data_IF_862467373338
#
_entry.id   IF_862467373338
#
_cell.length_a   1.000
_cell.length_b   1.000
_cell.length_c   1.000
_cell.angle_alpha   90.00
_cell.angle_beta   90.00
_cell.angle_gamma   90.00
#
_symmetry.space_group_name_H-M   'P 1'
#
loop_
_entity.id
_entity.type
_entity.pdbx_description
1 polymer ?
#
# COMPACT_ATOMS: atom_id res chain seq x y z
N UNK A 1 -25.44 -16.18 -4.33
CA UNK A 1 -24.24 -16.50 -4.35
C UNK A 1 -23.60 -17.50 -5.56
N UNK A 2 -22.09 -17.04 -5.41
CA UNK A 2 -21.43 -17.97 -6.56
C UNK A 2 -19.92 -18.74 -6.09
N UNK A 3 -19.88 -19.56 -5.40
CA UNK A 3 -18.76 -19.93 -5.09
C UNK A 3 -17.63 -19.55 -6.06
N UNK A 4 -16.32 -19.14 -6.07
CA UNK A 4 -15.09 -18.88 -7.06
C UNK A 4 -13.59 -19.18 -6.01
N UNK A 5 -12.40 -19.27 -6.88
CA UNK A 5 -11.73 -19.36 -6.53
C UNK A 5 -10.50 -18.92 -6.48
N UNK A 6 -9.95 -17.47 -5.76
CA UNK A 6 -9.37 -16.81 -5.98
C UNK A 6 -7.83 -17.16 -6.81
N UNK A 7 -7.16 -18.78 -6.06
CA UNK A 7 -6.21 -19.24 -6.52
C UNK A 7 -6.48 -20.50 -6.32
N UNK A 8 -6.77 -20.97 -8.06
CA UNK A 8 -6.86 -22.47 -8.70
C UNK A 8 -6.20 -23.11 -8.45
N UNK A 9 -4.76 -22.28 -8.76
CA UNK A 9 -3.73 -23.44 -8.58
C UNK A 9 -3.32 -23.85 -7.36
N UNK A 10 -3.78 -23.46 -6.21
CA UNK A 10 -3.87 -24.26 -5.11
C UNK A 10 -4.42 -25.84 -4.77
N UNK A 11 -5.13 -26.00 -5.64
CA UNK A 11 -5.68 -27.34 -5.82
C UNK A 11 -4.80 -28.38 -6.19
N UNK A 12 -3.56 -27.80 -6.89
CA UNK A 12 -1.98 -28.79 -7.13
C UNK A 12 -1.45 -29.58 -5.92
N UNK A 13 -2.01 -29.18 -4.69
CA UNK A 13 -1.98 -29.40 -2.99
C UNK A 13 -2.94 -31.18 -3.05
N UNK A 14 -4.03 -31.00 -3.91
CA UNK A 14 -4.45 -32.25 -4.07
C UNK A 14 -3.98 -33.69 -4.49
N UNK A 15 -2.01 -33.43 -5.27
CA UNK A 15 -1.95 -34.42 -5.23
C UNK A 15 -1.10 -35.42 -4.36
N UNK A 16 -1.19 -34.63 -2.47
CA UNK A 16 -0.38 -35.26 -1.61
C UNK A 16 -1.48 -36.45 -1.14
N UNK A 17 -3.34 -36.15 -1.83
CA UNK A 17 -4.23 -37.45 -1.48
C UNK A 17 -3.27 -39.02 -1.84
N UNK A 18 -2.27 -38.78 -2.72
CA UNK A 18 -1.66 -40.07 -3.49
C UNK A 18 -0.88 -40.59 -2.10
N UNK A 19 -0.12 -39.72 -1.29
CA UNK A 19 0.69 -40.60 -0.48
C UNK A 19 -0.31 -41.58 0.61
N UNK A 20 -1.65 -41.03 1.19
CA UNK A 20 -1.88 -41.96 2.28
C UNK A 20 -2.17 -43.15 1.05
N UNK A 21 -3.18 -42.74 0.01
CA UNK A 21 -3.42 -43.98 -0.11
C UNK A 21 -2.39 -45.00 -1.21
N UNK A 22 -1.33 -44.59 -1.44
CA UNK A 22 -0.33 -45.58 -2.01
C UNK A 22 0.45 -46.20 -0.51
N UNK A 23 0.36 -45.49 0.11
CA UNK A 23 1.31 -46.24 1.34
C UNK A 23 0.02 -47.54 2.30
N UNK A 24 -1.30 -47.04 2.18
CA UNK A 24 -2.42 -47.89 2.94
C UNK A 24 -2.26 -49.19 1.56
N UNK A 25 -2.22 -48.92 0.47
CA UNK A 25 -1.59 -49.93 -0.31
C UNK A 25 -0.80 -50.92 -0.15
N UNK A 26 0.37 -49.80 -0.09
CA UNK A 26 1.63 -50.74 0.38
C UNK A 26 1.69 -51.08 1.24
N UNK A 27 0.83 -51.52 2.81
CA UNK A 27 0.91 -51.91 4.06
C UNK A 27 0.32 -53.09 3.81
N UNK A 28 1.44 -54.25 3.82
CA UNK A 28 1.33 -55.66 4.17
C UNK A 28 1.07 -56.03 4.80
N UNK A 29 -0.04 -56.72 5.38
CA UNK A 29 0.00 -57.00 6.86
C UNK A 29 0.44 -58.08 7.66
N UNK A 30 1.66 -57.62 8.21
CA UNK A 30 2.58 -57.89 9.12
C UNK A 30 1.89 -59.26 9.82
N UNK A 31 1.90 -60.23 9.67
CA UNK A 31 1.59 -61.75 10.05
C UNK A 31 2.97 -62.13 11.19
N UNK A 32 2.17 -61.85 12.19
CA UNK A 32 3.34 -61.80 13.64
C UNK A 32 3.13 -63.21 13.53
N UNK A 33 4.71 -64.24 13.43
CA UNK A 33 4.73 -65.56 13.31
C UNK A 33 4.53 -66.00 14.91
N UNK A 34 3.49 -66.46 15.49
CA UNK A 34 3.31 -66.41 16.86
C UNK A 34 3.86 -68.27 16.99
N UNK A 35 4.73 -68.24 17.99
CA UNK A 35 5.10 -69.39 17.91
C UNK A 35 4.48 -70.17 18.59
N UNK A 36 3.30 -71.42 17.87
CA UNK A 36 2.32 -72.24 18.50
C UNK A 36 2.94 -73.55 18.32
N UNK A 37 2.84 -73.96 19.55
CA UNK A 37 3.54 -75.34 19.51
C UNK A 37 2.25 -76.89 19.67
N UNK A 38 1.22 -76.22 19.61
CA UNK A 38 0.26 -77.43 18.66
C UNK A 38 0.55 -77.69 17.43
N UNK A 39 0.92 -76.76 17.14
CA UNK A 39 0.50 -76.58 14.97
C UNK A 39 1.51 -78.00 14.21
N UNK A 40 2.71 -78.51 14.80
CA UNK A 40 3.72 -79.53 14.99
C UNK A 40 2.63 -80.54 14.36
N UNK A 41 1.93 -80.78 14.90
CA UNK A 41 0.66 -82.31 14.23
C UNK A 41 -0.04 -81.69 13.07
N UNK A 42 -0.30 -80.49 12.84
CA UNK A 42 -1.15 -79.81 12.02
C UNK A 42 -0.44 -80.30 10.16
N UNK A 43 -1.32 -80.97 9.51
CA UNK A 43 -0.12 -81.24 8.53
C UNK A 43 -0.70 -80.35 6.91
N UNK A 44 -2.04 -79.69 7.15
CA UNK A 44 -2.17 -78.70 6.12
C UNK A 44 -1.28 -77.28 6.27
N UNK A 45 -1.10 -77.11 4.79
CA UNK A 45 -0.34 -75.85 4.56
C UNK A 45 -1.54 -75.05 3.38
N UNK A 46 -2.21 -74.08 4.49
CA UNK A 46 -3.28 -73.09 4.06
C UNK A 46 -2.73 -72.46 2.89
N UNK A 47 -3.27 -72.22 1.65
CA UNK A 47 -3.06 -71.45 0.65
C UNK A 47 -2.88 -69.70 1.17
N UNK A 48 -1.89 -69.05 1.29
CA UNK A 48 -2.08 -67.70 1.56
C UNK A 48 -3.16 -67.07 0.92
N UNK A 49 -4.51 -66.46 1.07
CA UNK A 49 -5.60 -65.92 0.33
C UNK A 49 -5.52 -64.38 0.95
N UNK A 50 -4.20 -63.97 -0.14
CA UNK A 50 -3.55 -62.29 -0.35
C UNK A 50 -4.86 -61.71 -0.81
N UNK A 51 -6.07 -61.35 0.08
CA UNK A 51 -7.59 -60.70 -0.54
C UNK A 51 -6.92 -59.04 0.43
N UNK A 52 -6.62 -58.00 -0.28
CA UNK A 52 -6.76 -56.81 0.19
C UNK A 52 -7.72 -56.42 1.03
N UNK A 53 -7.86 -56.51 2.64
CA UNK A 53 -8.88 -55.81 3.26
C UNK A 53 -8.70 -54.19 3.81
N UNK A 54 -9.23 -53.57 3.03
CA UNK A 54 -9.10 -52.24 3.96
C UNK A 54 -10.05 -51.70 5.15
N UNK A 55 -8.92 -52.52 6.25
CA UNK A 55 -8.79 -51.72 7.79
C UNK A 55 -8.24 -50.82 7.67
N UNK A 56 -9.63 -50.19 9.07
CA UNK A 56 -9.35 -48.59 8.61
C UNK A 56 -9.63 -47.64 8.16
N UNK A 57 -10.52 -48.03 7.16
CA UNK A 57 -11.14 -47.38 5.91
C UNK A 57 -11.55 -45.65 6.63
N UNK A 58 -12.38 -45.81 7.89
CA UNK A 58 -12.59 -44.57 8.05
C UNK A 58 -11.93 -43.35 8.73
N UNK A 59 -10.74 -43.84 9.09
CA UNK A 59 -9.41 -43.06 9.61
C UNK A 59 -8.73 -42.73 8.14
N UNK A 60 -8.23 -43.34 7.06
CA UNK A 60 -7.56 -43.47 5.91
C UNK A 60 -9.29 -42.07 5.28
N UNK A 61 -10.28 -42.45 5.39
CA UNK A 61 -11.01 -41.43 4.67
C UNK A 61 -11.24 -39.80 5.71
N UNK A 62 -11.16 -39.63 6.68
CA UNK A 62 -10.52 -38.69 7.53
C UNK A 62 -9.44 -38.03 6.96
N UNK A 63 -8.72 -38.86 6.94
CA UNK A 63 -7.02 -38.28 6.39
C UNK A 63 -7.15 -37.83 4.82
N UNK A 64 -7.87 -38.21 4.17
CA UNK A 64 -7.79 -38.30 2.53
C UNK A 64 -9.14 -36.79 2.92
N UNK A 65 -10.16 -36.62 3.66
CA UNK A 65 -10.73 -35.26 3.83
C UNK A 65 -10.17 -34.13 4.28
N UNK A 66 -8.95 -34.22 5.47
CA UNK A 66 -8.25 -33.33 6.07
C UNK A 66 -7.37 -32.94 4.75
N UNK A 67 -6.35 -33.60 4.37
CA UNK A 67 -5.79 -32.99 2.91
C UNK A 67 -6.20 -32.43 2.13
N UNK A 68 -7.49 -32.71 1.36
CA UNK A 68 -9.06 -32.28 0.36
C UNK A 68 -9.04 -30.71 1.35
N UNK A 69 -9.60 -30.79 2.44
CA UNK A 69 -9.82 -29.53 3.42
C UNK A 69 -8.64 -28.55 3.36
N UNK A 70 -7.40 -28.60 3.07
CA UNK A 70 -5.84 -28.12 3.60
C UNK A 70 -5.65 -27.63 1.75
N UNK A 71 -5.86 -28.37 1.07
CA UNK A 71 -5.87 -27.99 -0.20
C UNK A 71 -6.76 -26.95 -0.60
N UNK A 72 -7.66 -27.21 -0.72
CA UNK A 72 -9.42 -25.94 -0.64
C UNK A 72 -8.64 -24.88 -0.22
N UNK A 73 -8.19 -24.86 1.24
CA UNK A 73 -7.65 -23.79 1.76
C UNK A 73 -6.81 -22.73 1.01
N UNK A 74 -5.83 -23.78 0.70
CA UNK A 74 -4.43 -23.36 -0.53
C UNK A 74 -5.47 -22.55 -1.55
N UNK A 75 -6.18 -23.04 -2.07
CA UNK A 75 -7.34 -22.12 -3.55
C UNK A 75 -7.84 -20.93 -3.08
N UNK A 76 -7.80 -20.54 -1.83
CA UNK A 76 -8.62 -19.62 -1.55
C UNK A 76 -10.03 -19.54 -1.61
N UNK A 77 -10.77 -20.09 -1.77
CA UNK A 77 -12.47 -20.16 -1.96
C UNK A 77 -12.97 -18.71 -1.57
N UNK A 78 -14.37 -18.54 -2.42
CA UNK A 78 -14.54 -17.53 -2.08
C UNK A 78 -15.94 -17.42 -2.42
N UNK A 79 -16.60 -16.85 -1.72
CA UNK A 79 -18.63 -16.72 -2.11
C UNK A 79 -18.68 -15.26 -2.10
N UNK A 80 -19.08 -15.14 -3.66
CA UNK A 80 -18.98 -13.68 -4.45
C UNK A 80 -20.84 -13.83 -4.47
N UNK A 81 -21.50 -12.28 -4.23
CA UNK A 81 -22.60 -11.84 -4.00
C UNK A 81 -23.40 -12.23 -2.41
N UNK A 82 -22.11 -12.34 -1.59
CA UNK A 82 -22.80 -13.13 -0.38
C UNK A 82 -22.82 -11.45 0.48
N UNK A 83 -22.31 -10.32 0.49
CA UNK A 83 -22.26 -9.67 0.70
C UNK A 83 -23.41 -8.73 1.60
N UNK A 84 -23.77 -8.31 2.48
CA UNK A 84 -24.40 -8.02 3.81
C UNK A 84 -25.26 -6.74 3.08
N UNK A 85 -26.27 -6.49 3.29
CA UNK A 85 -26.82 -5.17 2.97
C UNK A 85 -27.11 -4.38 4.34
N UNK A 86 -26.58 -4.69 5.27
CA UNK A 86 -26.34 -4.18 6.47
C UNK A 86 -25.74 -2.72 6.60
N UNK A 87 -26.39 -1.87 7.49
CA UNK A 87 -26.01 -0.48 7.40
C UNK A 87 -24.73 -0.42 8.01
N UNK A 88 -23.84 0.16 7.00
CA UNK A 88 -22.44 -0.01 7.87
C UNK A 88 -21.96 1.33 7.91
N UNK A 89 -21.23 1.92 9.54
CA UNK A 89 -21.02 3.17 9.77
C UNK A 89 -19.21 2.84 9.66
N UNK A 90 -18.65 3.97 9.47
CA UNK A 90 -16.94 4.43 9.55
C UNK A 90 -17.00 5.59 10.25
N UNK A 91 -16.14 5.63 10.42
CA UNK A 91 -15.39 7.04 11.64
C UNK A 91 -14.33 7.04 11.52
N UNK A 92 -13.94 8.75 10.67
CA UNK A 92 -12.93 9.25 10.40
C UNK A 92 -12.16 8.97 12.05
N UNK A 93 -10.38 8.75 11.98
CA UNK A 93 -9.81 8.91 13.20
C UNK A 93 -10.12 10.55 13.73
N UNK A 94 -10.18 10.91 15.02
CA UNK A 94 -10.20 11.73 15.31
C UNK A 94 -11.40 12.17 15.60
N UNK A 95 -12.80 11.57 15.31
CA UNK A 95 -14.17 11.90 14.82
C UNK A 95 -14.45 11.19 16.20
N UNK A 96 -15.78 11.88 17.01
CA UNK A 96 -16.21 11.10 18.43
C UNK A 96 -16.91 9.47 17.94
N UNK A 97 -16.69 8.56 17.63
CA UNK A 97 -17.02 7.43 18.05
C UNK A 97 -18.43 6.89 18.55
N UNK A 98 -18.66 6.90 19.78
CA UNK A 98 -19.56 7.38 20.90
C UNK A 98 -21.28 7.00 19.80
N UNK A 99 -21.84 5.77 20.11
CA UNK A 99 -22.61 5.38 19.84
C UNK A 99 -23.02 5.28 18.03
N UNK A 100 -21.80 4.82 17.18
CA UNK A 100 -21.39 4.47 16.24
C UNK A 100 -22.39 2.78 16.10
N UNK A 101 -22.38 2.00 17.05
CA UNK A 101 -23.04 1.02 16.72
C UNK A 101 -22.33 -0.38 16.29
N UNK A 102 -22.94 -1.62 16.44
CA UNK A 102 -21.80 -2.50 16.31
C UNK A 102 -21.93 -2.71 14.91
N UNK A 103 -20.57 -3.41 14.83
CA UNK A 103 -19.90 -3.25 13.81
C UNK A 103 -19.34 -2.09 12.90
N UNK A 104 -19.52 -1.40 13.09
CA UNK A 104 -18.81 0.03 13.11
C UNK A 104 -17.31 -0.10 12.44
N UNK A 105 -16.65 0.60 12.05
CA UNK A 105 -15.02 0.25 11.34
C UNK A 105 -14.55 1.80 11.65
N UNK A 106 -13.44 1.72 11.75
CA UNK A 106 -12.59 3.19 11.58
C UNK A 106 -12.46 3.17 10.42
N UNK A 107 -12.13 4.81 9.98
CA UNK A 107 -11.65 4.62 8.34
C UNK A 107 -10.08 4.77 8.29
N UNK A 108 -9.48 3.82 8.40
CA UNK A 108 -8.18 3.57 8.15
C UNK A 108 -7.85 2.26 7.50
N UNK A 109 -6.88 1.90 6.28
CA UNK A 109 -6.09 0.98 6.06
C UNK A 109 -6.32 -0.26 6.43
N UNK A 110 -7.44 -1.43 5.53
CA UNK A 110 -8.12 -2.79 6.32
C UNK A 110 -9.17 -2.54 7.12
N UNK A 111 -10.30 -1.24 6.92
CA UNK A 111 -10.90 -0.70 8.37
C UNK A 111 -11.48 -1.69 9.25
N UNK A 112 -10.31 -1.29 10.32
CA UNK A 112 -10.53 -2.09 11.71
C UNK A 112 -11.62 -1.80 12.61
N UNK A 113 -12.15 -2.89 13.25
CA UNK A 113 -13.54 -2.34 14.14
C UNK A 113 -13.11 -1.44 15.02
N UNK A 114 -14.29 -0.87 15.68
CA UNK A 114 -14.25 0.65 15.68
C UNK A 114 -13.83 0.04 17.27
N UNK A 115 -14.17 -0.79 18.00
CA UNK A 115 -13.53 -1.82 19.39
C UNK A 115 -11.71 -1.62 19.81
N UNK A 116 -11.48 -1.35 18.34
CA UNK A 116 -9.88 -1.20 18.52
C UNK A 116 -9.08 -0.28 18.70
N UNK A 117 -8.10 -0.18 19.41
CA UNK A 117 -7.68 1.25 19.06
C UNK A 117 -7.71 2.23 17.98
N UNK A 118 -7.96 3.45 18.66
CA UNK A 118 -7.77 4.95 17.67
C UNK A 118 -6.65 4.54 16.01
N UNK A 119 -7.01 4.39 15.38
CA UNK A 119 -5.69 4.49 14.26
C UNK A 119 -5.03 6.17 14.60
N UNK A 120 -3.52 5.98 14.16
CA UNK A 120 -2.78 7.15 14.47
C UNK A 120 -1.78 7.42 13.25
N UNK A 121 -1.88 8.78 13.32
CA UNK A 121 -1.11 9.29 11.67
C UNK A 121 -2.00 9.71 10.90
N UNK A 122 -1.47 10.40 9.73
CA UNK A 122 -2.32 10.58 8.33
C UNK A 122 -3.13 9.73 7.66
N UNK A 123 -4.29 9.91 7.72
CA UNK A 123 -5.33 8.90 6.79
C UNK A 123 -5.99 9.10 5.75
N UNK A 124 -5.40 8.91 4.46
CA UNK A 124 -6.00 9.39 3.16
C UNK A 124 -7.87 9.51 2.63
N UNK A 125 -8.33 10.10 3.89
CA UNK A 125 -9.74 10.38 3.78
C UNK A 125 -10.90 9.46 2.45
N UNK A 126 -10.62 10.46 1.63
CA UNK A 126 -10.98 10.21 0.25
C UNK A 126 -10.89 8.82 -0.23
N UNK A 127 -9.90 8.43 -0.37
CA UNK A 127 -9.31 7.52 -0.88
C UNK A 127 -10.43 6.00 -0.33
N UNK A 128 -10.00 5.89 1.27
CA UNK A 128 -10.26 5.52 1.91
C UNK A 128 -12.02 5.13 2.03
N UNK A 129 -12.84 6.26 1.53
CA UNK A 129 -14.48 6.47 1.71
C UNK A 129 -14.78 5.81 0.15
N UNK A 130 -13.20 6.05 -0.80
CA UNK A 130 -14.28 5.02 -2.29
C UNK A 130 -13.69 3.76 -2.16
N UNK A 131 -12.61 3.48 -1.33
CA UNK A 131 -12.68 1.81 -1.10
C UNK A 131 -13.29 0.96 -0.37
N UNK A 132 -14.05 2.07 0.79
CA UNK A 132 -14.99 1.47 1.80
C UNK A 132 -16.51 1.21 0.59
N UNK A 133 -16.62 2.51 -0.32
CA UNK A 133 -17.54 2.42 -1.01
C UNK A 133 -17.88 1.21 -2.10
N UNK A 134 -16.58 0.80 -3.05
CA UNK A 134 -16.21 -0.43 -3.71
C UNK A 134 -16.62 -1.72 -3.12
N UNK A 135 -16.44 -1.82 -1.51
CA UNK A 135 -16.23 -3.31 -0.96
C UNK A 135 -17.74 -3.15 -0.48
N UNK A 136 -18.66 -2.65 -0.87
CA UNK A 136 -19.96 -2.58 -0.07
C UNK A 136 -20.87 -3.15 -1.11
N UNK A 137 -21.77 -3.88 -0.82
CA UNK A 137 -22.99 -4.01 -2.05
C UNK A 137 -23.92 -2.70 -2.49
N UNK A 138 -24.49 -2.66 -4.06
CA UNK A 138 -24.73 -1.48 -4.32
C UNK A 138 -26.02 -0.97 -3.35
N UNK A 139 -26.75 -2.02 -1.89
CA UNK A 139 -28.20 -1.55 -1.86
C UNK A 139 -27.41 -1.45 -0.13
N UNK A 140 -26.27 -1.19 0.01
CA UNK A 140 -25.91 -0.90 1.36
C UNK A 140 -25.95 0.30 1.99
N UNK A 141 -26.49 0.20 2.68
CA UNK A 141 -26.44 2.14 3.65
C UNK A 141 -25.10 2.30 4.06
N UNK A 142 -23.81 3.47 3.98
CA UNK A 142 -23.04 3.84 4.44
C UNK A 142 -23.56 5.39 4.93
N UNK A 143 -22.79 5.35 6.44
CA UNK A 143 -22.59 6.35 7.03
C UNK A 143 -21.25 6.41 7.20
N UNK A 144 -20.57 8.08 7.41
CA UNK A 144 -19.30 8.52 7.90
C UNK A 144 -19.69 9.79 8.21
N UNK A 145 -18.83 9.24 9.79
CA UNK A 145 -18.87 9.99 10.67
C UNK A 145 -17.37 11.01 10.75
N UNK A 146 -17.23 12.17 10.42
CA UNK A 146 -16.10 12.86 9.88
C UNK A 146 -15.95 13.67 11.23
N UNK A 147 -14.64 14.38 11.92
CA UNK A 147 -14.50 15.66 12.33
C UNK A 147 -15.23 16.97 11.56
N UNK A 148 -15.07 17.89 12.11
CA UNK A 148 -15.74 19.71 11.40
C UNK A 148 -14.66 19.75 9.86
N UNK A 149 -13.73 19.29 10.81
CA UNK A 149 -11.75 19.54 9.63
C UNK A 149 -11.21 18.25 9.30
N UNK A 150 -11.31 17.92 8.09
CA UNK A 150 -10.55 16.90 7.56
C UNK A 150 -9.59 17.26 6.82
N UNK A 151 -8.15 16.04 7.08
CA UNK A 151 -6.90 16.42 6.70
C UNK A 151 -6.34 15.50 5.38
N UNK A 152 -5.66 15.94 4.74
CA UNK A 152 -5.18 15.00 3.27
C UNK A 152 -6.68 14.96 2.48
N UNK A 153 -7.37 16.07 2.00
CA UNK A 153 -8.42 15.83 1.62
C UNK A 153 -7.80 16.25 0.02
N UNK A 154 -8.58 15.88 -1.06
CA UNK A 154 -8.08 15.99 -2.46
C UNK A 154 -8.70 17.08 -2.83
N UNK A 155 -8.23 18.26 -3.91
CA UNK A 155 -8.81 19.38 -4.44
C UNK A 155 -10.32 18.96 -5.27
N UNK A 156 -10.61 17.90 -5.32
CA UNK A 156 -12.64 17.54 -5.66
C UNK A 156 -13.08 16.73 -4.61
N UNK A 157 -14.47 16.62 -4.35
CA UNK A 157 -14.93 16.09 -3.71
C UNK A 157 -14.97 14.11 -4.25
N UNK A 158 -15.43 13.49 -3.18
CA UNK A 158 -15.01 12.22 -3.32
C UNK A 158 -16.55 11.96 -4.23
N UNK A 159 -16.03 10.87 -5.72
CA UNK A 159 -17.45 10.68 -6.50
C UNK A 159 -17.31 9.52 -6.09
N UNK A 160 -18.72 8.97 -5.66
CA UNK A 160 -18.44 7.50 -5.07
C UNK A 160 -20.68 6.80 -5.60
N UNK A 161 -20.26 5.58 -5.54
CA UNK A 161 -21.52 4.87 -6.31
C UNK A 161 -22.95 5.12 -5.80
N UNK A 162 -23.19 5.20 -4.54
CA UNK A 162 -23.60 5.42 -3.37
C UNK A 162 -24.07 6.79 -2.98
N UNK A 163 -25.19 7.23 -2.19
CA UNK A 163 -25.39 8.14 -1.68
C UNK A 163 -24.70 7.58 -0.10
N UNK A 164 -23.82 8.54 0.34
CA UNK A 164 -23.07 8.34 1.71
C UNK A 164 -23.81 9.74 2.80
N UNK A 165 -24.79 8.89 4.13
CA UNK A 165 -24.75 9.70 5.23
C UNK A 165 -23.66 10.42 5.66
N UNK A 166 -23.48 11.49 5.29
CA UNK A 166 -21.96 12.25 5.57
C UNK A 166 -22.45 12.98 6.85
N UNK A 167 -22.08 12.56 8.28
CA UNK A 167 -22.24 13.39 9.65
C UNK A 167 -21.40 14.26 10.24
N UNK A 168 -21.07 15.32 10.13
CA UNK A 168 -20.19 15.68 10.91
C UNK A 168 -20.59 15.63 12.20
N UNK A 169 -19.27 15.17 13.21
CA UNK A 169 -19.52 14.93 14.82
C UNK A 169 -18.11 15.62 15.31
N UNK A 170 -18.37 15.83 16.52
CA UNK A 170 -17.44 16.28 17.57
C UNK A 170 -15.98 15.84 17.40
N UNK A 171 -15.11 16.00 17.28
CA UNK A 171 -13.22 15.60 17.49
C UNK A 171 -13.11 16.55 16.57
N UNK A 172 -11.47 16.48 16.64
CA UNK A 172 -10.44 16.51 15.73
C UNK A 172 -9.33 16.35 15.11
N UNK A 173 -8.94 15.93 13.76
CA UNK A 173 -8.55 15.19 13.62
C UNK A 173 -7.05 15.29 13.72
N UNK A 174 -6.01 14.53 13.87
CA UNK A 174 -4.65 14.72 13.96
C UNK A 174 -4.15 15.73 12.99
N UNK A 175 -3.87 17.31 12.87
CA UNK A 175 -3.03 17.94 11.48
C UNK A 175 -1.69 17.30 11.60
N UNK A 176 -1.05 17.17 10.14
CA UNK A 176 0.17 17.00 9.95
C UNK A 176 1.11 18.15 10.50
N UNK A 177 2.43 17.62 10.78
CA UNK A 177 3.07 19.18 11.57
C UNK A 177 3.24 19.90 10.53
N UNK A 178 3.23 21.05 10.48
CA UNK A 178 3.56 22.39 9.84
C UNK A 178 4.93 21.99 9.48
N UNK A 179 4.96 21.86 8.14
CA UNK A 179 6.00 22.24 7.20
C UNK A 179 6.66 23.35 7.24
N UNK A 180 7.27 24.32 8.17
CA UNK A 180 8.21 25.59 8.00
C UNK A 180 9.10 25.02 7.34
N UNK A 181 8.84 26.06 6.13
CA UNK A 181 9.71 25.90 5.13
C UNK A 181 10.73 27.11 5.25
N UNK A 182 11.92 26.57 5.87
CA UNK A 182 12.99 27.65 6.08
C UNK A 182 13.49 28.24 4.95
N UNK A 183 13.83 29.30 4.59
CA UNK A 183 14.69 29.85 3.34
C UNK A 183 15.89 28.75 3.22
N UNK A 184 15.95 28.63 2.11
CA UNK A 184 16.97 27.65 1.45
C UNK A 184 17.99 29.15 1.41
N UNK A 185 19.40 28.95 2.29
CA UNK A 185 20.16 30.18 1.59
C UNK A 185 20.71 29.68 0.44
N UNK A 186 21.00 30.94 -0.58
CA UNK A 186 21.72 30.63 -1.77
C UNK A 186 22.69 31.52 -1.91
N UNK A 187 24.02 30.61 -2.40
CA UNK A 187 25.13 31.06 -2.66
C UNK A 187 25.04 31.43 -4.01
N UNK A 188 26.30 32.18 -4.91
CA UNK A 188 26.23 32.94 -5.93
C UNK A 188 27.82 32.65 -6.50
N UNK A 189 28.03 32.03 -7.46
CA UNK A 189 29.30 31.44 -8.24
C UNK A 189 28.85 31.93 -9.89
N UNK A 190 29.46 33.29 -9.80
CA UNK A 190 30.12 33.95 -10.81
C UNK A 190 31.38 33.56 -11.52
N UNK A 191 31.25 33.15 -12.65
CA UNK A 191 32.36 33.30 -14.13
C UNK A 191 32.10 34.13 -14.70
N UNK A 192 31.46 34.74 -14.95
CA UNK A 192 30.35 35.91 -15.66
C UNK A 192 29.61 35.56 -16.93
N UNK A 193 29.14 34.55 -16.81
CA UNK A 193 27.66 34.02 -17.08
C UNK A 193 26.58 34.65 -17.20
N UNK A 194 26.05 35.18 -18.41
CA UNK A 194 24.41 36.27 -18.44
C UNK A 194 23.94 35.52 -17.62
N UNK A 195 23.13 36.42 -16.89
CA UNK A 195 22.23 36.27 -15.64
C UNK A 195 22.49 36.66 -14.61
N UNK A 196 23.83 36.25 -14.23
CA UNK A 196 24.63 36.04 -12.53
C UNK A 196 24.01 37.44 -11.92
N UNK A 197 24.30 38.22 -12.51
CA UNK A 197 24.03 39.79 -11.77
C UNK A 197 22.20 39.36 -11.24
N UNK A 198 21.65 39.12 -12.11
CA UNK A 198 20.08 38.90 -11.70
C UNK A 198 20.08 37.84 -10.45
N UNK A 199 20.48 37.05 -10.55
CA UNK A 199 20.34 35.86 -9.79
C UNK A 199 21.41 36.42 -8.23
N UNK A 200 22.42 36.63 -8.45
CA UNK A 200 22.45 37.71 -7.05
C UNK A 200 22.07 38.98 -6.40
N UNK A 201 21.30 39.39 -7.29
CA UNK A 201 20.73 40.81 -6.66
C UNK A 201 18.97 39.87 -5.77
N UNK A 202 18.66 38.93 -7.11
CA UNK A 202 17.25 38.12 -6.11
C UNK A 202 17.95 37.14 -5.02
N UNK A 203 19.37 37.04 -4.85
CA UNK A 203 19.91 36.34 -3.19
C UNK A 203 19.80 37.08 -2.26
N UNK A 204 20.42 38.21 -3.02
CA UNK A 204 20.51 39.74 -1.55
C UNK A 204 19.40 40.19 -0.96
N UNK A 205 17.88 40.15 -1.85
CA UNK A 205 16.63 40.66 -2.05
C UNK A 205 16.52 39.09 -0.65
N UNK A 206 16.68 37.88 -0.92
CA UNK A 206 16.60 36.94 0.02
C UNK A 206 17.07 36.83 1.13
N UNK A 207 18.48 37.88 1.94
CA UNK A 207 18.89 37.98 2.75
C UNK A 207 20.49 36.98 2.82
N UNK A 208 20.76 36.32 1.56
CA UNK A 208 21.97 35.66 1.36
C UNK A 208 23.03 36.54 0.70
N UNK A 209 24.26 36.56 1.21
CA UNK A 209 25.31 37.04 1.41
C UNK A 209 26.46 36.64 0.38
N UNK A 210 26.18 35.09 0.47
CA UNK A 210 27.66 34.13 -0.09
C UNK A 210 27.24 34.40 -1.70
N UNK A 211 28.64 35.13 -1.85
CA UNK A 211 28.60 35.30 -3.25
C UNK A 211 30.55 35.50 -3.77
N UNK A 212 30.79 34.80 -5.16
CA UNK A 212 32.01 34.90 -4.93
C UNK A 212 32.54 34.40 -6.69
N UNK A 213 33.41 33.91 -6.63
CA UNK A 213 33.82 33.50 -8.39
C UNK A 213 34.08 31.45 -8.00
N UNK A 214 34.24 31.04 -9.02
CA UNK A 214 34.39 29.69 -9.03
C UNK A 214 35.55 29.47 -7.91
N UNK A 215 36.64 29.64 -7.23
CA UNK A 215 37.20 29.57 -6.31
C UNK A 215 36.63 29.49 -4.61
N UNK A 216 36.12 29.97 -4.90
CA UNK A 216 35.20 29.79 -3.47
C UNK A 216 34.52 28.92 -2.93
N UNK A 217 35.31 28.21 -1.99
CA UNK A 217 33.92 26.92 -1.24
C UNK A 217 32.75 27.09 -1.26
N UNK A 218 32.22 25.76 -2.11
CA UNK A 218 30.54 25.65 -1.66
C UNK A 218 30.40 25.72 0.17
N UNK A 219 29.07 25.85 -0.11
CA UNK A 219 28.61 26.13 0.99
C UNK A 219 28.11 24.57 1.27
N UNK A 220 27.79 24.34 3.00
CA UNK A 220 27.85 22.71 3.61
C UNK A 220 26.30 22.36 3.17
N UNK A 221 25.60 23.42 2.90
CA UNK A 221 24.37 22.51 2.65
C UNK A 221 23.19 24.01 2.07
N UNK A 222 22.44 23.63 0.96
CA UNK A 222 21.27 24.92 0.22
C UNK A 222 21.37 24.91 -0.50
N UNK A 223 21.81 25.88 -1.44
CA UNK A 223 21.12 26.20 -2.79
C UNK A 223 22.84 26.77 -3.16
N UNK A 224 22.83 26.36 -4.58
CA UNK A 224 24.25 27.29 -4.89
C UNK A 224 23.83 27.23 -6.18
N UNK A 225 23.79 28.88 -7.20
CA UNK A 225 23.69 28.93 -8.30
C UNK A 225 25.08 29.10 -9.17
N UNK A 226 25.11 27.71 -9.84
CA UNK A 226 26.65 27.92 -10.43
C UNK A 226 26.68 28.24 -11.85
N UNK A 227 27.19 29.82 -11.95
CA UNK A 227 27.07 30.97 -13.24
C UNK A 227 28.36 30.66 -13.77
N UNK A 228 29.28 29.67 -13.94
CA UNK A 228 30.38 29.96 -14.67
C UNK A 228 30.58 29.34 -15.85
N UNK A 229 31.23 29.69 -16.99
CA UNK A 229 31.23 29.01 -18.16
C UNK A 229 31.62 27.75 -18.00
N UNK A 230 31.88 26.73 -18.63
CA UNK A 230 32.54 25.62 -18.73
C UNK A 230 31.65 24.34 -18.40
N UNK A 231 32.53 23.16 -18.14
CA UNK A 231 31.67 21.81 -17.34
C UNK A 231 31.23 21.84 -16.39
N UNK A 232 30.27 21.59 -15.59
CA UNK A 232 29.85 21.32 -14.93
C UNK A 232 30.99 20.66 -13.54
N UNK A 233 31.96 21.26 -12.14
CA UNK A 233 32.98 20.40 -11.68
C UNK A 233 32.05 19.16 -10.91
N UNK A 234 32.83 17.88 -10.85
CA UNK A 234 32.62 16.63 -9.93
C UNK A 234 32.29 17.73 -8.50
N UNK A 235 32.73 18.24 -8.43
CA UNK A 235 32.59 18.99 -6.82
C UNK A 235 31.09 19.53 -6.07
N UNK A 236 30.44 19.90 -7.52
CA UNK A 236 29.17 20.78 -7.51
C UNK A 236 28.26 19.98 -7.47
N UNK A 237 28.49 18.72 -8.75
CA UNK A 237 27.19 17.53 -8.76
C UNK A 237 27.60 16.68 -7.48
N UNK A 238 28.19 16.74 -7.24
CA UNK A 238 28.79 15.91 -5.96
C UNK A 238 27.73 16.30 -4.63
N UNK A 239 27.97 18.30 -4.10
CA UNK A 239 26.94 18.70 -3.53
C UNK A 239 25.76 18.57 -3.87
N UNK A 240 25.35 18.70 -4.78
CA UNK A 240 23.55 18.28 -5.20
C UNK A 240 23.93 17.00 -5.18
N UNK A 241 24.36 15.85 -5.51
CA UNK A 241 24.11 14.42 -5.10
C UNK A 241 23.80 14.18 -3.35
N UNK A 242 24.24 15.07 -2.51
CA UNK A 242 24.82 15.12 -1.07
C UNK A 242 22.82 15.63 -0.24
N UNK A 243 22.15 16.19 -1.45
CA UNK A 243 20.82 16.52 -0.84
C UNK A 243 20.71 18.02 -1.28
N UNK A 244 21.26 18.89 -1.94
CA UNK A 244 21.18 20.28 -2.13
C UNK A 244 20.86 20.61 -3.52
N UNK A 245 20.28 21.70 -4.10
CA UNK A 245 20.29 22.19 -4.78
C UNK A 245 21.40 23.22 -5.68
N UNK A 246 21.22 22.84 -7.27
CA UNK A 246 22.48 23.70 -7.67
C UNK A 246 21.69 24.49 -9.18
N UNK A 247 21.64 25.76 -9.15
CA UNK A 247 20.83 26.27 -10.60
C UNK A 247 21.98 26.25 -11.02
N UNK A 248 21.93 26.34 -12.53
CA UNK A 248 22.99 26.98 -13.66
C UNK A 248 22.19 27.25 -14.95
N UNK A 249 23.10 28.25 -15.62
CA UNK A 249 22.65 28.63 -16.93
C UNK A 249 21.91 27.90 -17.85
N UNK A 250 21.71 28.42 -18.84
CA UNK A 250 20.84 27.93 -19.76
C UNK A 250 21.71 27.23 -21.09
N UNK A 251 23.07 27.77 -21.05
CA UNK A 251 23.79 26.93 -21.42
C UNK A 251 24.18 25.52 -21.01
N UNK A 252 24.27 25.11 -19.88
CA UNK A 252 24.47 23.69 -18.73
C UNK A 252 23.30 22.74 -19.93
N UNK A 253 23.92 21.37 -19.65
CA UNK A 253 23.04 20.36 -20.09
C UNK A 253 22.87 19.49 -18.77
N UNK A 254 21.59 19.50 -18.73
CA UNK A 254 20.79 18.44 -17.48
C UNK A 254 19.66 17.33 -18.70
N UNK A 255 20.16 16.53 -18.26
CA UNK A 255 19.72 15.16 -18.41
C UNK A 255 17.99 14.44 -18.05
N UNK A 256 16.95 14.41 -18.36
CA UNK A 256 16.01 13.78 -17.35
C UNK A 256 15.03 14.72 -16.55
N UNK A 257 15.22 16.06 -17.58
CA UNK A 257 14.49 17.28 -16.45
C UNK A 257 13.29 17.62 -17.18
N UNK A 258 12.43 18.15 -15.87
CA UNK A 258 10.82 18.22 -15.83
C UNK A 258 10.70 19.90 -15.55
N UNK A 259 10.10 20.62 -16.41
CA UNK A 259 9.78 21.86 -15.97
C UNK A 259 8.89 22.30 -15.02
N UNK A 260 9.52 23.41 -13.65
CA UNK A 260 9.59 23.48 -12.64
C UNK A 260 9.03 24.34 -11.95
N UNK A 261 9.23 25.58 -13.19
CA UNK A 261 9.04 26.88 -12.92
C UNK A 261 8.25 27.34 -14.39
N UNK A 262 7.23 27.85 -14.73
CA UNK A 262 6.70 28.41 -15.68
C UNK A 262 5.97 30.15 -15.51
N UNK A 263 6.11 31.01 -16.42
CA UNK A 263 5.70 31.89 -16.58
C UNK A 263 4.29 32.15 -15.99
N UNK A 264 3.76 33.70 -15.85
CA UNK A 264 2.29 34.18 -16.26
C UNK A 264 1.79 33.59 -17.49
N UNK A 265 2.28 33.00 -18.58
CA UNK A 265 1.50 32.50 -19.77
C UNK A 265 2.11 31.12 -20.11
N UNK A 266 2.45 30.46 -18.78
CA UNK A 266 2.99 28.86 -18.83
C UNK A 266 3.66 28.52 -19.46
N UNK A 267 4.46 29.27 -20.24
CA UNK A 267 6.19 29.11 -20.66
C UNK A 267 6.73 29.02 -19.62
N UNK A 268 7.57 27.99 -20.10
CA UNK A 268 8.67 27.33 -19.26
C UNK A 268 9.93 28.35 -19.06
N UNK A 269 9.88 28.64 -17.74
CA UNK A 269 11.44 29.16 -17.06
C UNK A 269 12.77 28.60 -16.41
N UNK A 270 12.18 27.47 -15.93
CA UNK A 270 13.31 26.45 -15.58
C UNK A 270 13.34 25.06 -15.53
N UNK A 271 13.79 23.82 -15.84
CA UNK A 271 13.42 23.00 -15.70
C UNK A 271 14.36 21.99 -14.56
N UNK A 272 14.02 20.73 -13.66
CA UNK A 272 14.63 20.17 -12.78
C UNK A 272 14.75 18.38 -12.98
N UNK A 273 16.24 18.45 -12.56
CA UNK A 273 16.60 16.87 -13.07
C UNK A 273 16.85 16.65 -11.57
N UNK A 274 16.75 15.30 -10.50
CA UNK A 274 17.08 14.60 -9.48
C UNK A 274 18.29 14.31 -9.90
N UNK A 275 19.61 14.85 -8.53
CA UNK A 275 20.80 14.02 -9.01
C UNK A 275 21.05 13.66 -7.44
N UNK A 276 21.40 12.30 -7.03
CA UNK A 276 20.96 11.57 -5.56
C UNK A 276 20.31 12.05 -4.88
N UNK A 277 20.42 12.77 -3.96
CA UNK A 277 19.04 13.07 -2.95
C UNK A 277 18.59 14.53 -3.10
N UNK A 278 19.09 15.28 -4.15
CA UNK A 278 19.42 16.42 -4.37
C UNK A 278 18.73 17.00 -6.24
N UNK A 279 19.11 18.35 -6.49
CA UNK A 279 18.51 18.50 -7.90
C UNK A 279 19.04 19.60 -8.34
N UNK A 280 19.17 19.19 -9.83
CA UNK A 280 20.16 20.27 -10.46
C UNK A 280 18.94 21.26 -11.40
N UNK A 281 18.78 22.85 -11.31
CA UNK A 281 17.67 22.90 -11.83
C UNK A 281 18.04 24.07 -12.71
N UNK A 282 17.89 24.21 -13.86
CA UNK A 282 18.37 24.93 -14.85
C UNK A 282 17.43 25.92 -16.05
N UNK A 283 17.78 27.05 -16.01
CA UNK A 283 16.99 27.92 -16.76
C UNK A 283 16.78 27.49 -18.48
N UNK A 284 15.32 27.66 -18.89
CA UNK A 284 15.58 27.26 -20.77
C UNK A 284 15.62 28.47 -21.35
N UNK A 285 15.54 29.44 -20.83
CA UNK A 285 16.01 30.75 -21.44
C UNK A 285 17.34 31.49 -21.27
N UNK A 286 17.36 32.38 -21.91
CA UNK A 286 18.72 33.43 -21.22
C UNK A 286 17.81 34.38 -20.46
N UNK A 287 18.72 34.17 -19.42
CA UNK A 287 18.84 35.65 -18.38
C UNK A 287 18.84 36.67 -19.10
N UNK A 288 18.18 37.40 -19.38
CA UNK A 288 18.38 38.83 -19.77
C UNK A 288 16.80 39.61 -19.80
N UNK A 289 16.69 40.65 -19.39
CA UNK A 289 15.18 41.33 -19.01
C UNK A 289 14.15 41.32 -20.54
N UNK A 290 15.22 41.03 -21.81
CA UNK A 290 14.69 40.98 -23.08
C UNK A 290 13.87 39.07 -23.19
N UNK A 291 14.62 38.16 -23.29
CA UNK A 291 14.14 37.38 -23.12
C UNK A 291 13.01 36.46 -21.78
N UNK A 292 13.53 37.35 -20.71
CA UNK A 292 12.97 36.79 -19.58
C UNK A 292 12.59 37.46 -18.67
N UNK A 293 10.94 38.69 -19.02
CA UNK A 293 10.91 39.85 -18.62
C UNK A 293 10.25 39.73 -16.86
N UNK A 294 10.33 38.29 -17.02
CA UNK A 294 10.05 38.22 -15.54
C UNK A 294 10.82 38.71 -14.24
N UNK A 295 12.40 38.66 -14.83
CA UNK A 295 13.99 38.64 -14.43
C UNK A 295 13.65 40.42 -13.77
N UNK A 296 12.51 41.52 -13.76
CA UNK A 296 12.43 43.05 -13.96
C UNK A 296 11.67 42.78 -12.53
N UNK A 297 10.84 42.00 -12.27
CA UNK A 297 9.25 42.04 -11.32
C UNK A 297 9.84 42.03 -9.91
N UNK A 298 8.70 42.42 -9.34
CA UNK A 298 9.25 42.48 -8.06
C UNK A 298 9.15 41.06 -7.25
N UNK A 299 8.47 40.60 -7.66
CA UNK A 299 8.77 38.90 -7.32
C UNK A 299 9.34 37.99 -7.65
N UNK A 300 10.35 38.56 -8.59
CA UNK A 300 11.26 37.02 -8.97
C UNK A 300 11.86 36.88 -8.06
N UNK A 301 12.58 37.30 -7.12
CA UNK A 301 13.49 36.54 -5.68
C UNK A 301 12.24 35.68 -4.50
N UNK A 302 11.23 36.14 -4.97
CA UNK A 302 9.96 35.06 -4.00
C UNK A 302 9.45 33.65 -5.27
N UNK A 303 9.65 34.00 -6.66
CA UNK A 303 9.68 33.11 -7.15
C UNK A 303 10.62 32.05 -7.77
N UNK A 304 11.98 32.43 -7.60
CA UNK A 304 13.40 31.98 -7.44
C UNK A 304 13.40 31.19 -6.43
N UNK A 305 12.86 31.37 -5.07
CA UNK A 305 12.88 31.03 -3.81
C UNK A 305 12.33 29.71 -3.41
N UNK A 306 11.03 29.73 -4.14
CA UNK A 306 9.85 28.81 -4.84
C UNK A 306 10.45 27.52 -5.29
N UNK A 307 11.27 28.14 -6.61
CA UNK A 307 11.74 26.95 -7.29
C UNK A 307 12.87 26.57 -6.94
N UNK A 308 13.72 27.13 -5.98
CA UNK A 308 14.52 26.43 -4.99
C UNK A 308 14.37 25.58 -3.94
N UNK A 309 13.38 25.64 -3.13
CA UNK A 309 12.67 25.27 -1.87
C UNK A 309 12.13 23.88 -2.75
N UNK A 310 11.84 23.18 -1.48
CA UNK A 310 11.01 21.88 -1.74
C UNK A 310 9.60 21.94 -2.06
N UNK A 311 9.33 21.08 -3.05
CA UNK A 311 7.48 21.44 -3.25
C UNK A 311 6.71 21.77 -2.56
N UNK A 312 5.56 22.85 -2.75
CA UNK A 312 4.53 23.04 -1.56
C UNK A 312 4.30 22.17 -1.42
N UNK A 313 4.02 21.40 -0.22
CA UNK A 313 2.82 20.80 -0.14
C UNK A 313 1.39 20.97 -0.34
N UNK A 314 0.64 20.42 -1.26
CA UNK A 314 -0.51 20.71 -1.53
C UNK A 314 -1.44 20.69 -0.47
N UNK A 315 -2.22 21.94 -0.47
CA UNK A 315 -3.57 22.16 0.75
C UNK A 315 -4.45 21.09 0.71
N UNK A 316 -4.18 20.13 1.52
CA UNK A 316 -5.26 19.02 2.30
C UNK A 316 -6.51 19.33 3.30
N UNK A 317 -6.08 20.75 4.17
CA UNK A 317 -7.18 20.65 5.01
C UNK A 317 -9.01 21.57 4.62
N UNK A 318 -9.52 21.19 4.85
CA UNK A 318 -10.70 20.84 4.18
C UNK A 318 -12.09 21.20 5.52
N UNK A 319 -13.37 22.00 5.43
CA UNK A 319 -14.06 21.89 6.24
C UNK A 319 -14.94 20.69 5.77
N UNK A 320 -15.40 19.61 6.53
CA UNK A 320 -16.07 18.24 6.28
C UNK A 320 -17.45 18.79 5.66
N UNK A 321 -17.94 19.64 6.39
CA UNK A 321 -19.71 19.86 5.30
C UNK A 321 -19.56 20.21 4.16
N UNK A 322 -18.63 20.97 3.80
CA UNK A 322 -17.97 21.06 2.01
C UNK A 322 -17.51 20.14 0.96
N UNK A 323 -16.89 18.91 1.81
CA UNK A 323 -16.54 17.86 1.34
C UNK A 323 -16.89 16.87 1.58
N UNK A 324 -18.10 16.80 1.60
CA UNK A 324 -19.45 15.72 1.65
C UNK A 324 -19.19 14.97 0.01
N UNK A 325 -19.36 13.51 0.19
CA UNK A 325 -19.30 12.56 -1.36
C UNK A 325 -20.36 12.94 -2.50
N UNK A 326 -20.20 13.17 -3.42
CA UNK A 326 -20.88 12.72 -4.74
C UNK A 326 -21.51 12.17 -4.84
N UNK A 327 -22.27 11.58 -5.78
CA UNK A 327 -22.83 10.28 -6.11
C UNK A 327 -22.49 10.53 -7.79
N UNK A 328 -21.86 9.39 -8.23
CA UNK A 328 -21.27 9.70 -9.70
C UNK A 328 -20.73 8.44 -10.51
N UNK A 329 -20.27 7.74 -9.41
CA UNK A 329 -19.10 6.90 -9.89
C UNK A 329 -20.06 5.36 -10.32
N UNK A 330 -19.37 4.48 -10.98
CA UNK A 330 -19.64 3.27 -11.88
C UNK A 330 -20.12 2.80 -10.21
N UNK A 331 -21.02 1.75 -9.82
CA UNK A 331 -21.19 0.70 -9.17
C UNK A 331 -20.28 -0.69 -9.06
N UNK A 332 -19.90 -0.91 -8.52
CA UNK A 332 -19.12 -2.24 -8.49
C UNK A 332 -19.97 -3.23 -8.68
N UNK A 333 -20.14 -4.14 -9.75
CA UNK A 333 -21.03 -5.36 -9.69
C UNK A 333 -20.84 -5.98 -8.52
N UNK A 334 -21.98 -6.68 -8.00
CA UNK A 334 -22.31 -7.32 -6.71
C UNK A 334 -21.17 -8.51 -7.36
N UNK A 335 -21.20 -8.91 -8.24
CA UNK A 335 -20.37 -10.20 -7.90
C UNK A 335 -18.80 -10.03 -7.92
N UNK A 336 -18.22 -9.14 -7.74
CA UNK A 336 -17.01 -8.33 -7.46
C UNK A 336 -16.94 -8.74 -5.88
N UNK A 337 -18.21 -8.39 -4.90
CA UNK A 337 -17.70 -8.43 -3.81
C UNK A 337 -17.99 -9.74 -3.38
N UNK A 338 -16.83 -10.45 -2.68
CA UNK A 338 -16.37 -11.57 -2.24
C UNK A 338 -16.48 -12.07 -0.61
N UNK A 339 -16.41 -13.17 0.16
CA UNK A 339 -16.45 -13.35 1.27
C UNK A 339 -15.62 -14.49 1.38
N UNK A 340 -14.51 -14.31 1.93
CA UNK A 340 -13.41 -15.48 2.16
C UNK A 340 -14.04 -16.58 3.26
N UNK A 341 -13.67 -17.81 2.47
CA UNK A 341 -13.83 -19.12 2.76
C UNK A 341 -13.17 -19.88 4.55
N UNK A 342 -11.87 -19.29 4.00
CA UNK A 342 -10.55 -19.73 4.85
C UNK A 342 -10.44 -20.00 6.33
N UNK A 343 -11.52 -18.57 6.62
CA UNK A 343 -11.68 -18.77 8.19
C UNK A 343 -12.62 -19.97 8.76
N UNK A 344 -14.09 -20.05 8.08
CA UNK A 344 -14.47 -21.32 7.76
C UNK A 344 -14.02 -22.35 8.08
N UNK A 345 -12.97 -22.71 6.69
CA UNK A 345 -12.54 -24.08 6.46
C UNK A 345 -11.49 -24.10 7.45
N UNK A 346 -10.53 -23.06 8.25
CA UNK A 346 -10.03 -23.41 9.08
C UNK A 346 -10.69 -23.99 10.63
N UNK A 347 -11.41 -23.93 10.56
CA UNK A 347 -12.79 -24.74 11.66
C UNK A 347 -12.81 -25.79 11.20
N UNK A 348 -13.31 -25.87 10.61
CA UNK A 348 -13.50 -27.64 9.64
C UNK A 348 -12.30 -28.44 9.70
N UNK A 349 -11.14 -28.19 9.22
CA UNK A 349 -9.72 -28.64 9.48
C UNK A 349 -9.73 -28.52 10.78
N UNK A 350 -9.63 -28.16 11.59
CA UNK A 350 -9.38 -28.34 13.07
C UNK A 350 -10.50 -29.51 13.71
N UNK A 351 -11.82 -29.04 13.45
CA UNK A 351 -12.74 -30.30 13.45
C UNK A 351 -12.30 -31.95 12.76
N UNK A 352 -11.95 -31.32 11.68
CA UNK A 352 -11.16 -32.93 10.97
C UNK A 352 -10.62 -33.67 11.31
N UNK A 353 -9.60 -32.80 11.89
CA UNK A 353 -8.05 -33.36 12.64
C UNK A 353 -8.76 -33.94 14.05
N UNK A 354 -9.37 -33.32 14.84
CA UNK A 354 -9.76 -33.70 16.23
C UNK A 354 -10.47 -35.04 16.03
N UNK A 355 -11.24 -35.39 14.90
CA UNK A 355 -11.77 -36.51 14.75
C UNK A 355 -11.04 -37.66 13.89
N UNK A 356 -10.22 -37.19 12.90
CA UNK A 356 -8.92 -38.28 12.61
C UNK A 356 -8.01 -38.30 13.67
N UNK A 357 -7.97 -37.47 14.57
CA UNK A 357 -6.72 -37.95 16.23
C UNK A 357 -7.61 -38.76 17.08
N UNK A 358 -8.84 -39.17 16.85
CA UNK A 358 -10.14 -39.82 17.99
C UNK A 358 -10.08 -41.02 17.13
N UNK A 359 -10.12 -41.21 16.00
CA UNK A 359 -10.14 -42.43 15.20
C UNK A 359 -8.70 -42.91 15.17
N UNK A 360 -7.51 -42.16 15.52
CA UNK A 360 -6.65 -43.22 15.36
C UNK A 360 -5.55 -43.40 17.00
N UNK A 361 -6.27 -42.61 18.06
CA UNK A 361 -6.01 -43.07 19.55
C UNK A 361 -7.53 -44.36 19.52
N UNK A 362 -8.63 -44.40 19.41
CA UNK A 362 -9.47 -45.50 19.39
C UNK A 362 -9.19 -46.76 19.53
N UNK A 363 -8.71 -47.13 21.02
CA UNK A 363 -8.57 -48.77 21.12
C UNK A 363 -9.31 -49.89 20.23
N UNK A 364 -9.47 -49.96 19.03
CA UNK A 364 -9.84 -50.72 18.05
C UNK A 364 -8.38 -51.07 17.27
N UNK A 365 -7.64 -51.59 17.79
CA UNK A 365 -6.43 -52.58 17.47
C UNK A 365 -6.78 -53.67 17.62
N UNK A 366 -8.00 -54.25 17.14
CA UNK A 366 -8.52 -55.77 16.84
C UNK A 366 -7.02 -56.51 17.02
N UNK A 367 -6.94 -57.26 18.26
CA UNK A 367 -5.86 -58.08 18.30
C UNK A 367 -6.85 -59.40 17.12
N UNK A 368 -6.01 -59.30 16.07
CA UNK A 368 -6.03 -60.34 15.24
C UNK A 368 -6.18 -61.57 16.00
N UNK A 369 -7.29 -62.62 15.50
CA UNK A 369 -7.56 -63.97 15.92
C UNK A 369 -6.40 -64.81 14.95
#
# INVERSE_FOLDING_TARGET
>A
MTPALLFPAGLAALAALLLPLLIHLARRTETATTDFAALRWLRERPKPRRRPRFDEWPLLVARLLLLAAIALWFARPVLTGAASDRPRVAVVPGADARGAGEGAVWLAPGFPAIDTPMPQGSVPVVSLVRELDATLPPAARLTVRVPAVIEGADAARPVVSRAIDWRVVPGRMAAPPAVRVAPVPLAVRDGGAVGAAYVRAAARALGSRDNGGADVPLPRAGAVAWFVPGELPAAVRDFAARGNVVLLPVTARVADATTVWRDALGAPVAEAAGVGRGRLIRFVRPLTAAALPALVEADFPDRLAAAIGAPPVPPGRVMARDHAPVRGAAAVPAAAVSVDLRPWLAIAIALLLLVERWLATRRARGVAP
#
